data_IF_268724554740
#
_entry.id   IF_268724554740
#
_cell.length_a   1.000
_cell.length_b   1.000
_cell.length_c   1.000
_cell.angle_alpha   90.00
_cell.angle_beta   90.00
_cell.angle_gamma   90.00
#
_symmetry.space_group_name_H-M   'P 1'
#
loop_
_entity.id
_entity.type
_entity.pdbx_description
1 polymer ?
#
# COMPACT_ATOMS: atom_id res chain seq x y z
N UNK A 1 -2.62 5.28 -19.26
CA UNK A 1 -3.33 4.82 -18.10
C UNK A 1 -3.46 5.61 -16.70
N UNK A 2 -4.76 6.33 -16.06
CA UNK A 2 -4.15 6.49 -15.09
C UNK A 2 -3.70 6.05 -13.66
N UNK A 3 -2.73 5.40 -13.11
CA UNK A 3 -2.56 4.62 -12.29
C UNK A 3 -2.35 4.68 -11.13
N UNK A 4 -2.06 4.05 -9.92
CA UNK A 4 -1.37 3.89 -8.49
C UNK A 4 -1.11 2.70 -8.22
N UNK A 5 0.52 2.11 -8.21
CA UNK A 5 0.56 1.17 -7.34
C UNK A 5 0.85 1.12 -5.96
N UNK A 6 0.65 0.91 -5.40
CA UNK A 6 -0.04 0.96 -3.69
C UNK A 6 1.52 -0.28 -3.20
N UNK A 7 2.52 0.16 -2.39
CA UNK A 7 3.31 -0.85 -1.35
C UNK A 7 2.42 -0.57 -0.10
N UNK A 8 1.80 -1.19 0.75
CA UNK A 8 1.16 -0.88 2.37
C UNK A 8 1.42 -2.47 3.45
N UNK A 9 1.66 -1.40 3.82
CA UNK A 9 2.19 -2.86 5.16
C UNK A 9 0.86 -3.50 5.67
N UNK A 10 0.84 -4.98 6.05
CA UNK A 10 -0.02 -5.61 6.71
C UNK A 10 -0.17 -5.92 8.03
N UNK A 11 -0.54 -4.18 8.40
CA UNK A 11 -0.64 -3.74 9.96
C UNK A 11 -1.18 -2.32 10.12
N UNK A 12 -2.62 -3.27 10.75
CA UNK A 12 -3.34 -2.00 10.95
C UNK A 12 -2.85 -0.26 11.28
N UNK A 13 -2.06 -0.80 12.39
CA UNK A 13 -0.82 0.52 13.24
C UNK A 13 0.66 0.17 13.16
N UNK A 14 1.37 0.42 12.31
CA UNK A 14 2.69 0.63 11.80
C UNK A 14 3.31 1.45 13.00
N UNK A 15 3.75 0.64 14.08
CA UNK A 15 4.39 1.85 15.96
C UNK A 15 5.55 2.43 14.61
N UNK A 16 5.90 4.01 14.81
CA UNK A 16 6.50 4.46 14.69
C UNK A 16 7.04 5.20 12.71
N UNK A 17 5.40 4.87 12.43
CA UNK A 17 5.44 4.88 10.78
C UNK A 17 6.04 5.75 10.04
N UNK A 18 6.26 7.46 10.53
CA UNK A 18 7.16 7.93 9.51
C UNK A 18 8.51 8.17 10.04
N UNK A 19 8.82 7.54 11.14
CA UNK A 19 10.46 7.25 10.64
C UNK A 19 10.75 6.07 10.12
N UNK A 20 10.00 5.06 9.67
CA UNK A 20 9.86 4.06 9.12
C UNK A 20 10.25 4.39 7.41
N UNK A 21 8.98 5.46 6.92
CA UNK A 21 9.14 5.63 6.01
C UNK A 21 9.85 6.73 5.65
N UNK A 22 10.58 7.50 6.41
CA UNK A 22 11.58 8.22 5.57
C UNK A 22 13.16 7.61 5.31
N UNK A 23 13.14 5.94 6.40
CA UNK A 23 13.85 5.07 6.31
C UNK A 23 14.11 4.30 4.81
N UNK A 24 12.73 4.15 4.57
CA UNK A 24 12.23 3.81 3.22
C UNK A 24 12.63 4.67 1.91
N UNK A 25 12.46 5.97 1.95
CA UNK A 25 12.72 6.95 1.07
C UNK A 25 14.12 6.69 0.82
N UNK A 26 14.73 6.80 2.08
CA UNK A 26 16.57 7.05 2.01
C UNK A 26 16.71 6.12 1.19
N UNK A 27 16.46 4.63 1.65
CA UNK A 27 16.66 3.58 0.96
C UNK A 27 16.65 3.41 -0.48
N UNK A 28 15.36 3.73 -0.82
CA UNK A 28 15.26 3.94 -2.23
C UNK A 28 15.72 4.73 -3.11
N UNK A 29 16.02 5.84 -2.42
CA UNK A 29 17.09 7.47 -3.23
C UNK A 29 18.51 6.69 -3.41
N UNK A 30 19.48 5.67 -2.05
CA UNK A 30 20.60 5.05 -2.36
C UNK A 30 20.22 3.96 -3.91
N UNK A 31 19.36 3.21 -3.79
CA UNK A 31 19.22 2.44 -4.85
C UNK A 31 18.72 2.93 -6.09
N UNK A 32 18.79 4.55 -6.13
CA UNK A 32 18.49 5.64 -7.39
C UNK A 32 16.63 4.81 -7.87
N UNK A 33 16.07 4.67 -7.41
CA UNK A 33 14.62 4.23 -7.28
C UNK A 33 13.81 5.07 -7.88
N UNK A 34 14.02 6.69 -6.54
CA UNK A 34 13.50 7.90 -7.04
C UNK A 34 14.31 8.71 -6.53
N UNK A 35 13.93 9.51 -7.26
CA UNK A 35 15.07 10.94 -6.93
C UNK A 35 14.94 11.80 -5.06
N UNK A 36 15.84 12.65 -4.61
CA UNK A 36 15.93 12.27 -3.29
C UNK A 36 14.98 14.17 -2.90
N UNK A 37 14.54 14.73 -4.43
CA UNK A 37 13.98 16.34 -3.78
C UNK A 37 12.51 16.20 -4.38
N UNK A 38 11.94 16.57 -3.45
CA UNK A 38 10.06 16.29 -3.86
C UNK A 38 10.16 17.47 -4.60
N UNK A 39 9.34 17.14 -5.83
CA UNK A 39 8.97 18.07 -6.65
C UNK A 39 7.43 17.77 -6.85
N UNK A 40 6.64 18.82 -8.12
CA UNK A 40 5.59 18.67 -7.78
C UNK A 40 5.01 17.63 -8.99
N UNK A 41 5.28 16.40 -9.01
CA UNK A 41 5.07 15.34 -9.98
C UNK A 41 4.14 13.76 -8.99
N UNK A 42 3.70 14.51 -7.84
CA UNK A 42 2.67 13.84 -7.25
C UNK A 42 1.28 14.27 -7.64
N UNK A 43 0.18 13.66 -7.56
CA UNK A 43 -1.73 13.29 -7.59
C UNK A 43 -2.04 14.03 -6.20
N UNK A 44 -1.71 13.94 -5.03
CA UNK A 44 -3.13 13.88 -4.31
C UNK A 44 -2.21 15.10 -3.37
N UNK A 45 -3.19 15.43 -2.49
CA UNK A 45 -2.36 16.79 -1.83
C UNK A 45 -2.33 18.31 -2.17
N UNK A 46 -1.12 18.24 -2.06
CA UNK A 46 0.10 19.46 -2.66
C UNK A 46 0.51 19.18 -3.41
N UNK A 47 0.56 18.08 -3.93
CA UNK A 47 1.43 17.31 -5.32
C UNK A 47 2.58 17.76 -5.61
N UNK A 48 3.12 17.40 -4.19
CA UNK A 48 4.54 17.08 -3.98
C UNK A 48 5.04 15.57 -3.66
N UNK A 49 6.27 15.08 -4.38
CA UNK A 49 5.98 13.64 -4.63
C UNK A 49 7.39 13.53 -4.51
N UNK A 50 8.30 12.45 -4.91
CA UNK A 50 9.58 11.86 -5.13
C UNK A 50 9.65 11.38 -6.80
N UNK A 51 10.47 12.08 -7.44
CA UNK A 51 10.10 11.78 -8.64
C UNK A 51 10.97 10.58 -8.83
N UNK A 52 10.50 9.66 -9.80
CA UNK A 52 10.96 8.59 -10.53
C UNK A 52 12.64 8.67 -10.83
N UNK A 53 13.57 7.52 -10.47
CA UNK A 53 14.53 7.46 -10.63
C UNK A 53 15.30 6.58 -11.85
N UNK A 54 16.34 7.00 -12.36
CA UNK A 54 16.90 5.89 -13.40
C UNK A 54 16.97 3.94 -13.12
N UNK A 55 17.39 4.16 -12.00
CA UNK A 55 17.21 2.65 -10.94
C UNK A 55 16.05 2.15 -10.80
N UNK A 56 14.60 3.00 -11.48
CA UNK A 56 13.68 2.13 -11.02
C UNK A 56 13.59 1.30 -11.92
N UNK A 57 14.13 0.78 -13.21
CA UNK A 57 13.93 0.10 -14.30
C UNK A 57 14.28 -1.41 -13.34
N UNK A 58 15.81 -1.42 -12.46
CA UNK A 58 15.89 -2.79 -11.46
C UNK A 58 14.97 -3.30 -10.84
N UNK A 59 13.72 -2.23 -10.46
CA UNK A 59 12.80 -3.18 -9.85
C UNK A 59 11.43 -3.33 -10.67
N UNK A 60 11.76 -2.97 -11.79
CA UNK A 60 10.06 -3.37 -12.33
C UNK A 60 10.56 -4.60 -12.93
N UNK A 61 8.62 -5.12 -14.04
CA UNK A 61 8.94 -6.45 -14.15
C UNK A 61 8.83 -5.76 -15.97
N UNK A 62 8.54 -4.65 -16.30
CA UNK A 62 8.38 -3.82 -17.47
C UNK A 62 8.70 -2.20 -17.57
N UNK A 63 10.37 -2.09 -17.78
CA UNK A 63 10.68 -0.93 -17.48
C UNK A 63 9.97 0.10 -18.65
N UNK A 64 10.10 -0.61 -19.45
CA UNK A 64 9.51 0.52 -20.88
C UNK A 64 7.89 0.58 -20.88
N UNK A 65 7.31 0.15 -19.58
CA UNK A 65 6.16 0.75 -19.07
C UNK A 65 6.15 1.88 -17.63
N UNK A 66 7.24 2.19 -17.43
CA UNK A 66 8.05 3.18 -16.20
C UNK A 66 7.47 4.57 -17.11
N UNK A 67 6.58 5.64 -16.14
CA UNK A 67 6.11 6.49 -16.46
C UNK A 67 7.32 7.75 -16.81
N UNK A 68 8.75 7.72 -17.10
CA UNK A 68 9.55 8.89 -17.32
C UNK A 68 8.49 10.10 -17.96
N UNK A 69 9.42 11.29 -17.40
CA UNK A 69 8.90 12.47 -18.26
C UNK A 69 7.01 12.65 -18.09
N UNK A 70 6.24 11.58 -17.58
CA UNK A 70 4.68 12.02 -17.04
C UNK A 70 5.21 13.17 -16.18
N UNK A 71 4.09 14.23 -16.66
CA UNK A 71 3.96 14.94 -15.15
C UNK A 71 3.51 14.39 -13.93
N UNK A 72 2.88 13.48 -13.80
CA UNK A 72 2.49 12.45 -12.17
C UNK A 72 3.15 11.08 -12.61
N UNK A 73 4.49 11.02 -11.97
CA UNK A 73 5.75 9.65 -12.01
C UNK A 73 5.94 9.60 -10.41
N UNK A 74 5.42 10.11 -9.59
CA UNK A 74 6.60 10.37 -8.36
C UNK A 74 5.91 9.54 -7.38
N UNK A 75 6.69 9.16 -6.35
CA UNK A 75 6.10 8.45 -5.11
C UNK A 75 5.72 9.19 -3.91
N UNK A 76 4.40 9.24 -3.58
CA UNK A 76 3.40 9.84 -2.49
C UNK A 76 3.80 8.92 -0.97
N UNK A 77 4.04 9.26 0.28
CA UNK A 77 3.71 8.73 1.42
C UNK A 77 2.69 9.11 2.09
N UNK A 78 1.77 8.42 2.58
CA UNK A 78 0.51 8.42 3.25
C UNK A 78 1.24 8.28 4.69
N UNK A 79 1.00 8.92 6.05
CA UNK A 79 1.17 8.77 7.53
C UNK A 79 0.30 8.94 8.25
N UNK A 80 -1.08 8.43 7.44
CA UNK A 80 -2.13 8.66 8.26
C UNK A 80 -3.02 7.19 7.86
N UNK A 81 -3.88 6.90 8.75
CA UNK A 81 -4.62 5.73 8.73
C UNK A 81 -5.72 5.56 6.83
N UNK A 82 -5.52 4.45 6.42
CA UNK A 82 -6.49 4.64 5.30
C UNK A 82 -6.37 3.23 4.47
N UNK A 83 -7.73 3.29 4.09
CA UNK A 83 -8.12 2.08 3.47
C UNK A 83 -7.40 1.78 1.78
N UNK A 84 -6.35 0.44 2.11
CA UNK A 84 -6.18 0.24 0.40
C UNK A 84 -6.88 -0.33 -0.46
N UNK A 85 -7.62 -0.52 -1.89
CA UNK A 85 -8.22 -1.39 -1.99
C UNK A 85 -8.42 -0.93 -3.61
N UNK A 86 -9.05 -1.87 -4.41
CA UNK A 86 -8.95 -1.28 -5.78
C UNK A 86 -9.92 -0.51 -5.84
N UNK A 87 -10.32 0.45 -7.08
CA UNK A 87 -11.24 1.99 -6.89
C UNK A 87 -12.42 1.18 -7.96
N UNK A 88 -12.03 -0.40 -8.65
CA UNK A 88 -12.93 -0.78 -9.85
C UNK A 88 -12.90 -1.92 -9.17
N UNK A 89 -14.23 -2.85 -9.24
CA UNK A 89 -14.66 -4.39 -9.05
C UNK A 89 -13.88 -4.12 -7.84
N UNK A 90 -13.78 -4.04 -6.46
CA UNK A 90 -13.88 -4.41 -5.97
C UNK A 90 -14.91 -5.58 -4.85
N UNK A 91 -14.70 -6.45 -4.57
CA UNK A 91 -15.65 -7.49 -4.28
C UNK A 91 -16.04 -7.28 -2.52
N UNK A 92 -15.05 -6.51 -1.59
CA UNK A 92 -15.97 -6.40 -0.36
C UNK A 92 -16.00 -8.02 0.24
N UNK A 93 -15.24 -8.66 -0.33
CA UNK A 93 -15.34 -10.32 0.42
C UNK A 93 -14.11 -10.52 1.47
N UNK A 94 -14.58 -10.88 2.39
CA UNK A 94 -13.26 -11.18 3.35
C UNK A 94 -13.41 -12.60 4.07
N UNK A 95 -12.62 -13.07 4.34
CA UNK A 95 -12.92 -14.44 4.98
C UNK A 95 -12.30 -14.79 6.64
N UNK A 96 -13.07 -15.52 7.62
CA UNK A 96 -12.39 -15.56 8.92
C UNK A 96 -10.89 -16.43 8.70
N UNK A 97 -9.72 -16.24 9.06
CA UNK A 97 -8.52 -17.11 9.17
C UNK A 97 -8.62 -18.48 9.88
N UNK A 98 -9.75 -18.15 11.18
CA UNK A 98 -9.97 -19.47 12.03
C UNK A 98 -10.92 -20.45 11.59
N UNK A 99 -12.09 -19.65 11.60
CA UNK A 99 -13.35 -20.75 11.24
C UNK A 99 -13.73 -20.76 9.65
N UNK A 100 -12.94 -20.04 8.87
CA UNK A 100 -13.10 -20.10 6.90
C UNK A 100 -14.22 -19.85 6.70
N UNK A 101 -14.85 -19.06 7.37
CA UNK A 101 -16.35 -18.65 6.84
C UNK A 101 -16.47 -17.11 6.28
N UNK A 102 -17.22 -16.78 5.35
CA UNK A 102 -17.07 -15.46 5.04
C UNK A 102 -18.11 -14.39 5.95
N UNK A 103 -17.07 -13.75 6.15
CA UNK A 103 -17.14 -12.47 6.96
C UNK A 103 -17.65 -11.25 6.75
N UNK A 104 -17.06 -10.78 5.24
CA UNK A 104 -16.47 -9.49 4.72
C UNK A 104 -17.66 -7.96 5.04
N UNK A 105 -18.74 -8.56 5.08
CA UNK A 105 -19.99 -7.67 5.41
C UNK A 105 -19.99 -7.03 6.75
N UNK A 106 -19.73 -8.02 7.54
CA UNK A 106 -19.88 -7.77 9.05
C UNK A 106 -18.05 -6.82 8.94
N UNK A 107 -16.92 -6.98 8.55
CA UNK A 107 -16.00 -6.41 8.68
C UNK A 107 -15.57 -5.11 8.15
N UNK A 108 -16.32 -5.04 6.98
CA UNK A 108 -16.23 -4.24 5.83
C UNK A 108 -17.37 -2.65 6.77
N UNK A 109 -18.52 -3.35 7.63
CA UNK A 109 -18.89 -2.73 8.50
C UNK A 109 -18.55 -2.45 9.54
N UNK A 110 -17.60 -2.67 10.17
CA UNK A 110 -16.68 -2.50 11.38
C UNK A 110 -15.24 -1.07 10.81
N UNK A 111 -15.15 -1.01 9.50
CA UNK A 111 -14.34 0.29 8.98
C UNK A 111 -14.97 1.51 9.78
N UNK A 112 -16.03 1.93 9.68
CA UNK A 112 -16.48 3.08 10.73
C UNK A 112 -15.87 3.43 12.07
N UNK A 113 -15.61 2.01 13.05
CA UNK A 113 -14.72 2.25 14.16
C UNK A 113 -13.55 2.06 13.80
N UNK A 114 -12.77 1.02 12.81
CA UNK A 114 -11.50 1.31 12.61
C UNK A 114 -10.79 2.40 12.10
N UNK A 115 -11.47 2.81 10.93
CA UNK A 115 -11.24 4.71 10.29
C UNK A 115 -10.86 6.06 11.88
N UNK A 116 -11.68 6.12 12.62
CA UNK A 116 -11.21 6.87 13.29
C UNK A 116 -10.15 6.53 14.55
N UNK A 117 -9.44 5.48 14.81
CA UNK A 117 -8.58 4.51 16.02
C UNK A 117 -9.06 3.68 16.75
N UNK A 118 -10.24 3.42 16.98
CA UNK A 118 -10.88 2.78 18.05
C UNK A 118 -10.67 1.84 18.46
N UNK A 119 -9.37 0.87 17.45
CA UNK A 119 -9.50 -0.63 17.39
C UNK A 119 -8.49 -0.50 16.21
N UNK A 120 -7.12 -1.55 16.62
CA UNK A 120 -6.87 -2.30 15.05
C UNK A 120 -7.16 -3.61 14.75
N UNK A 121 -8.17 -4.05 15.51
CA UNK A 121 -8.81 -5.68 15.41
C UNK A 121 -10.44 -5.81 14.77
N UNK A 122 -10.44 -7.08 13.96
CA UNK A 122 -11.76 -7.35 14.02
C UNK A 122 -12.11 -8.61 14.38
N UNK A 123 -12.95 -8.80 15.23
CA UNK A 123 -13.65 -9.91 16.12
C UNK A 123 -14.81 -10.76 15.12
N UNK A 124 -14.41 -12.01 14.79
CA UNK A 124 -14.97 -12.99 13.86
C UNK A 124 -16.59 -12.78 14.55
N UNK A 125 -17.59 -12.75 13.70
CA UNK A 125 -18.88 -12.90 14.37
C UNK A 125 -19.12 -13.94 14.52
N UNK A 126 -18.81 -15.10 13.90
CA UNK A 126 -18.92 -16.53 14.20
C UNK A 126 -18.17 -17.66 14.85
N UNK A 127 -16.90 -16.83 15.43
CA UNK A 127 -15.94 -17.62 16.07
C UNK A 127 -15.38 -16.96 16.99
N UNK A 128 -15.88 -15.78 17.22
CA UNK A 128 -15.03 -14.89 18.34
C UNK A 128 -13.81 -14.94 18.29
N UNK A 129 -13.17 -15.28 17.18
CA UNK A 129 -11.63 -14.91 16.69
C UNK A 129 -11.39 -13.51 16.40
N UNK A 130 -10.57 -12.99 17.25
CA UNK A 130 -9.95 -11.62 17.16
C UNK A 130 -8.73 -11.30 16.83
N UNK A 131 -8.42 -10.73 15.27
CA UNK A 131 -7.15 -9.99 15.05
C UNK A 131 -6.81 -9.23 14.40
N UNK A 132 -5.60 -8.73 14.27
CA UNK A 132 -5.49 -7.38 13.49
C UNK A 132 -6.38 -7.34 12.03
N UNK A 133 -6.96 -6.26 11.52
CA UNK A 133 -7.59 -6.49 10.20
C UNK A 133 -6.95 -7.09 9.23
N UNK A 134 -5.92 -6.90 9.10
CA UNK A 134 -5.06 -7.43 8.03
C UNK A 134 -4.97 -9.40 7.92
N UNK A 135 -5.03 -9.65 9.31
CA UNK A 135 -5.36 -11.23 9.95
C UNK A 135 -6.43 -11.87 8.63
N UNK A 136 -7.05 -11.09 8.79
CA UNK A 136 -8.14 -11.72 7.85
C UNK A 136 -7.91 -11.63 6.27
N UNK A 137 -8.43 -13.06 5.85
CA UNK A 137 -8.25 -13.40 3.96
C UNK A 137 -8.96 -12.56 3.00
N UNK A 138 -8.41 -11.81 2.57
CA UNK A 138 -8.94 -11.56 1.90
C UNK A 138 -8.81 -11.86 -0.01
N UNK A 139 -9.90 -12.14 -0.62
CA UNK A 139 -9.68 -12.76 -2.31
C UNK A 139 -8.56 -11.85 -3.30
N UNK A 140 -9.09 -10.34 -2.83
CA UNK A 140 -8.31 -8.94 -3.74
C UNK A 140 -7.32 -8.83 -3.02
N UNK A 141 -6.10 -8.24 -3.61
CA UNK A 141 -5.06 -7.45 -2.86
C UNK A 141 -5.53 -5.86 -2.09
N UNK A 142 -5.51 -6.00 -1.24
CA UNK A 142 -6.19 -4.87 -0.17
C UNK A 142 -5.11 -4.90 1.23
N UNK A 143 -5.21 -3.87 1.96
CA UNK A 143 -4.61 -3.54 3.24
C UNK A 143 -5.27 -2.53 3.77
N UNK A 144 -4.81 -2.25 5.07
CA UNK A 144 -5.33 -1.03 6.05
C UNK A 144 -4.52 -0.85 6.91
N UNK A 145 -3.87 0.44 7.01
CA UNK A 145 -2.56 0.91 7.61
C UNK A 145 -2.57 2.24 7.72
N UNK A 146 -2.29 2.61 8.77
CA UNK A 146 -1.19 3.86 9.25
C UNK A 146 -0.27 4.17 7.90
N UNK A 147 0.63 3.38 7.09
CA UNK A 147 1.54 3.97 6.07
C UNK A 147 0.95 3.37 5.04
N UNK A 148 1.70 4.28 3.80
CA UNK A 148 1.45 3.61 2.29
C UNK A 148 2.22 4.39 1.63
N UNK A 149 2.74 3.64 0.29
CA UNK A 149 3.58 4.20 -0.27
C UNK A 149 3.23 3.97 -1.81
N UNK A 150 2.53 5.34 -2.18
CA UNK A 150 1.94 5.53 -3.51
C UNK A 150 2.56 6.02 -4.59
N UNK A 151 3.11 5.13 -5.58
CA UNK A 151 3.48 5.05 -7.01
C UNK A 151 3.23 5.33 -8.14
N UNK A 152 2.57 6.68 -8.18
CA UNK A 152 1.57 7.17 -9.54
C UNK A 152 2.34 6.88 -10.90
N UNK A 153 1.37 6.08 -11.33
CA UNK A 153 1.30 5.56 -13.16
C UNK A 153 2.01 4.47 -12.98
N UNK A 154 2.87 3.45 -12.27
CA UNK A 154 3.81 2.88 -11.65
C UNK A 154 2.60 1.14 -12.33
N UNK A 155 1.59 1.26 -12.69
CA UNK A 155 0.44 -0.14 -12.68
C UNK A 155 0.92 -0.73 -13.75
N UNK A 156 1.22 -0.60 -14.92
CA UNK A 156 1.73 -1.22 -15.82
C UNK A 156 3.07 -2.22 -16.10
N UNK A 157 4.21 -1.13 -15.34
CA UNK A 157 5.40 -1.66 -15.05
C UNK A 157 5.48 -2.72 -14.07
N UNK A 158 4.70 -2.51 -13.15
CA UNK A 158 4.71 -3.92 -12.02
C UNK A 158 5.95 -4.00 -11.59
N UNK A 159 5.82 -4.64 -10.09
CA UNK A 159 6.99 -4.26 -9.26
C UNK A 159 7.37 -6.27 -9.30
N UNK A 160 8.65 -6.40 -9.02
CA UNK A 160 9.36 -7.98 -9.06
C UNK A 160 9.25 -8.49 -7.63
N UNK A 161 8.75 -9.11 -7.46
CA UNK A 161 8.69 -10.08 -6.04
C UNK A 161 9.71 -9.53 -5.34
N UNK A 162 11.10 -9.85 -5.63
CA UNK A 162 12.46 -9.60 -5.38
C UNK A 162 11.85 -8.11 -4.16
N UNK A 163 11.89 -7.35 -4.78
CA UNK A 163 11.96 -5.63 -4.69
C UNK A 163 10.81 -5.61 -3.57
N UNK A 164 9.52 -6.34 -3.72
CA UNK A 164 8.74 -6.28 -2.84
C UNK A 164 8.75 -6.90 -1.06
N UNK A 165 9.63 -8.34 -1.19
CA UNK A 165 10.39 -8.84 -0.22
C UNK A 165 11.45 -8.45 0.47
N UNK A 166 12.50 -7.17 -0.22
CA UNK A 166 12.98 -6.24 0.20
C UNK A 166 13.02 -5.15 1.14
N UNK A 167 11.17 -4.61 -0.04
CA UNK A 167 10.78 -3.64 1.01
C UNK A 167 10.08 -3.59 2.18
N UNK A 168 9.53 -5.04 1.90
CA UNK A 168 9.03 -6.05 3.36
C UNK A 168 10.12 -6.09 4.80
N UNK A 169 11.39 -6.67 3.89
CA UNK A 169 12.31 -6.82 5.19
C UNK A 169 12.68 -5.45 5.50
N UNK A 170 12.78 -4.14 4.55
CA UNK A 170 13.03 -2.85 5.69
C UNK A 170 12.14 -2.25 6.41
N UNK A 171 10.10 -2.53 5.98
CA UNK A 171 9.59 -2.20 6.67
C UNK A 171 9.32 -3.46 8.03
N UNK A 172 10.08 -4.28 7.84
CA UNK A 172 9.80 -5.26 9.33
C UNK A 172 8.47 -5.47 9.05
N UNK A 173 7.90 -5.99 8.45
CA UNK A 173 6.49 -6.42 7.81
C UNK A 173 6.09 -7.06 6.69
N UNK A 174 5.37 -7.90 6.81
CA UNK A 174 4.50 -8.30 5.00
C UNK A 174 3.87 -6.95 4.87
N UNK A 175 3.93 -6.99 3.35
CA UNK A 175 3.63 -5.67 2.45
C UNK A 175 2.24 -6.26 1.14
N UNK A 176 1.47 -5.67 1.33
CA UNK A 176 0.31 -5.81 0.35
C UNK A 176 0.47 -5.01 -0.99
N UNK A 177 0.54 -5.69 -2.22
CA UNK A 177 0.64 -4.56 -3.34
C UNK A 177 -0.82 -4.07 -4.03
N UNK A 178 -1.47 -2.79 -3.61
CA UNK A 178 -2.94 -2.64 -3.95
C UNK A 178 -2.13 -2.12 -5.16
N UNK A 179 -3.25 -2.59 -6.35
CA UNK A 179 -3.27 -1.72 -7.47
C UNK A 179 -4.64 -1.22 -7.63
N UNK A 180 -5.17 -0.01 -8.01
CA UNK A 180 -5.96 0.95 -8.54
C UNK A 180 -6.37 1.58 -9.74
N UNK A 181 -6.96 1.38 -10.25
CA UNK A 181 -7.20 2.04 -11.90
C UNK A 181 -8.14 3.46 -11.45
N UNK A 182 -7.55 4.40 -11.68
CA UNK A 182 -8.17 5.83 -11.34
C UNK A 182 -9.53 6.10 -12.48
#
# INVERSE_FOLDING_TARGET
MNSQSIIVPKISTLPVHEPRARAIVRWLVRKNIIEQELTTCGRTGNGMAYAIAPGAASVVLHPEALPFGEPVNGLEIITKRCIYTPAKGFLEEAGCAECRKEVGEALFESLEDWMPGRTDNFTCPLCAHEDDINGFLFLQPCAFSNLGFIFNNWAEAGFKQNFLDEFADWLDQPVAWVKVEL
#
